data_IF_792190166953
#
_entry.id   IF_792190166953
#
_cell.length_a   1.000
_cell.length_b   1.000
_cell.length_c   1.000
_cell.angle_alpha   90.00
_cell.angle_beta   90.00
_cell.angle_gamma   90.00
#
_symmetry.space_group_name_H-M   'P 1'
#
loop_
_entity.id
_entity.type
_entity.pdbx_description
1 polymer ?
#
# COMPACT_ATOMS: atom_id res chain seq x y z
N UNK A 1 16.81 15.68 -5.69
CA UNK A 1 16.26 14.13 -5.65
C UNK A 1 15.34 13.96 -5.85
N UNK A 2 14.90 12.96 -6.74
CA UNK A 2 13.71 12.47 -6.85
C UNK A 2 12.61 12.31 -5.82
N UNK A 3 12.02 13.05 -5.49
CA UNK A 3 10.37 13.35 -3.77
C UNK A 3 9.42 12.72 -4.65
N UNK A 4 8.93 11.73 -4.02
CA UNK A 4 7.85 11.20 -3.69
C UNK A 4 6.82 12.17 -2.83
N UNK A 5 5.67 12.84 -3.30
CA UNK A 5 4.87 13.87 -3.28
C UNK A 5 3.93 13.81 -3.73
N UNK A 6 2.87 13.95 -2.51
CA UNK A 6 1.25 14.24 -2.87
C UNK A 6 0.87 15.71 -3.35
N UNK A 7 0.20 16.02 -3.91
CA UNK A 7 -0.35 17.38 -3.71
C UNK A 7 -1.47 17.70 -3.78
N UNK A 8 -2.16 19.03 -3.27
CA UNK A 8 -3.75 18.87 -4.14
C UNK A 8 -3.83 19.94 -5.64
N UNK A 9 -4.30 19.89 -5.87
CA UNK A 9 -4.94 19.93 -7.57
C UNK A 9 -6.44 20.44 -7.41
N UNK A 10 -6.70 21.53 -8.63
CA UNK A 10 -7.97 21.83 -8.56
C UNK A 10 -8.70 20.91 -10.03
N UNK A 11 -9.94 20.79 -9.81
CA UNK A 11 -10.76 19.72 -10.89
C UNK A 11 -9.86 20.23 -12.12
N UNK A 12 -9.75 21.09 -12.88
CA UNK A 12 -9.41 21.77 -14.10
C UNK A 12 -8.34 21.28 -14.33
N UNK A 13 -7.49 21.18 -13.56
CA UNK A 13 -5.63 20.22 -12.92
C UNK A 13 -6.26 19.00 -13.39
N UNK A 14 -6.70 18.33 -12.65
CA UNK A 14 -6.83 16.73 -12.42
C UNK A 14 -7.34 16.65 -13.81
N UNK A 15 -8.28 16.97 -14.46
CA UNK A 15 -9.21 16.97 -15.63
C UNK A 15 -8.05 16.81 -16.75
N UNK A 16 -7.17 18.00 -16.93
CA UNK A 16 -5.81 18.25 -17.91
C UNK A 16 -4.58 17.33 -17.63
N UNK A 17 -4.46 16.56 -16.52
CA UNK A 17 -3.62 15.32 -16.03
C UNK A 17 -3.62 13.69 -16.32
N UNK A 18 -5.37 13.69 -15.95
CA UNK A 18 -6.04 12.58 -16.08
C UNK A 18 -5.57 11.17 -17.47
N UNK A 19 -5.02 11.80 -18.73
CA UNK A 19 -4.69 11.18 -19.95
C UNK A 19 -2.89 11.31 -20.32
N UNK A 20 -2.44 11.77 -19.39
CA UNK A 20 -0.77 12.37 -19.94
C UNK A 20 0.36 11.39 -19.07
N UNK A 21 0.07 10.58 -20.75
CA UNK A 21 1.13 9.41 -20.86
C UNK A 21 2.70 10.01 -20.28
N UNK A 22 3.53 9.82 -19.46
CA UNK A 22 4.97 10.06 -19.21
C UNK A 22 4.03 11.52 -18.09
N UNK A 23 3.34 12.16 -17.76
CA UNK A 23 2.88 12.95 -17.07
C UNK A 23 3.86 13.59 -16.35
N UNK A 24 3.99 14.79 -15.62
CA UNK A 24 4.96 15.17 -14.57
C UNK A 24 3.60 14.93 -13.07
N UNK A 25 2.74 14.98 -13.58
CA UNK A 25 1.51 14.65 -12.52
C UNK A 25 0.78 13.40 -12.92
N UNK A 26 0.31 12.71 -11.87
CA UNK A 26 -0.03 10.96 -11.93
C UNK A 26 -1.68 11.74 -10.93
N UNK A 27 -2.81 11.18 -11.87
CA UNK A 27 -4.00 10.79 -10.34
C UNK A 27 -4.18 9.73 -9.79
N UNK A 28 -4.31 9.93 -8.66
CA UNK A 28 -4.44 9.15 -7.51
C UNK A 28 -5.86 8.48 -7.85
N UNK A 29 -6.13 7.28 -7.57
CA UNK A 29 -7.03 6.61 -7.90
C UNK A 29 -8.27 6.69 -6.92
N UNK A 30 -8.97 6.83 -6.25
CA UNK A 30 -10.67 7.25 -5.47
C UNK A 30 -10.63 5.93 -4.33
N UNK A 31 -10.81 4.82 -5.06
CA UNK A 31 -11.16 3.49 -4.59
C UNK A 31 -10.86 2.81 -4.76
N UNK A 32 -10.33 2.10 -3.25
CA UNK A 32 -9.74 0.60 -3.48
C UNK A 32 -10.43 -0.71 -4.20
N UNK A 33 -9.92 -1.71 -4.19
CA UNK A 33 -10.36 -2.84 -4.92
C UNK A 33 -9.65 -3.93 -4.03
N UNK A 34 -10.19 -4.59 -3.73
CA UNK A 34 -10.42 -6.25 -3.04
C UNK A 34 -10.25 -6.83 -3.45
N UNK A 35 -9.20 -7.24 -3.27
CA UNK A 35 -8.46 -8.70 -3.78
C UNK A 35 -9.02 -10.03 -3.03
N UNK A 36 -10.18 -10.62 -3.40
CA UNK A 36 -11.08 -12.11 -2.58
C UNK A 36 -10.06 -13.46 -2.79
N UNK A 37 -9.19 -12.97 -4.41
CA UNK A 37 -8.79 -14.78 -4.76
C UNK A 37 -7.55 -14.54 -4.46
N UNK A 38 -7.04 -13.16 -4.04
CA UNK A 38 -5.52 -13.37 -3.34
C UNK A 38 -4.48 -14.26 -3.01
N UNK A 39 -3.30 -14.71 -3.66
CA UNK A 39 -3.08 -16.07 -2.96
C UNK A 39 -1.76 -15.56 -2.51
N UNK A 40 -1.45 -15.91 -1.39
CA UNK A 40 0.37 -15.58 -0.70
C UNK A 40 0.63 -16.84 0.26
N UNK A 41 0.72 -18.11 0.31
CA UNK A 41 1.65 -18.82 1.44
C UNK A 41 2.26 -17.78 2.76
N UNK A 42 2.36 -18.68 3.71
CA UNK A 42 3.01 -17.81 4.85
C UNK A 42 4.49 -17.70 4.68
N UNK A 43 5.24 -18.53 3.74
CA UNK A 43 6.05 -19.19 3.62
C UNK A 43 6.59 -17.93 2.23
N UNK A 44 6.02 -17.05 1.51
CA UNK A 44 6.11 -16.73 0.57
C UNK A 44 6.21 -15.30 1.71
N UNK A 45 5.39 -15.63 2.28
CA UNK A 45 4.95 -14.30 2.88
C UNK A 45 6.34 -13.35 3.88
N UNK A 46 7.37 -14.47 4.39
CA UNK A 46 8.34 -14.85 5.42
C UNK A 46 9.68 -14.31 4.49
N UNK A 47 9.29 -14.87 3.13
CA UNK A 47 10.38 -14.19 2.04
C UNK A 47 10.49 -13.06 2.29
N UNK A 48 9.45 -12.32 2.04
CA UNK A 48 9.53 -10.84 2.04
C UNK A 48 10.23 -10.16 2.88
N UNK A 49 10.74 -10.73 4.22
CA UNK A 49 11.52 -10.65 5.20
C UNK A 49 10.83 -8.69 5.59
N UNK A 50 9.53 -8.69 6.14
CA UNK A 50 8.42 -7.99 6.54
C UNK A 50 8.72 -8.01 7.98
N UNK A 51 8.84 -6.75 8.84
CA UNK A 51 8.84 -7.36 10.42
C UNK A 51 7.83 -7.65 10.98
N UNK A 52 6.57 -7.29 10.14
CA UNK A 52 5.38 -7.05 10.73
C UNK A 52 4.24 -7.46 9.75
N UNK A 53 3.21 -7.86 10.22
CA UNK A 53 2.46 -8.60 9.31
C UNK A 53 0.96 -7.57 8.68
N UNK A 54 1.66 -6.08 7.83
CA UNK A 54 1.18 -5.22 7.45
C UNK A 54 2.14 -4.60 6.60
N UNK A 55 2.04 -4.39 5.42
CA UNK A 55 2.74 -3.72 4.35
C UNK A 55 1.92 -3.26 3.25
N UNK A 56 2.42 -2.19 2.52
CA UNK A 56 2.06 -2.27 0.89
C UNK A 56 3.09 -2.03 0.20
N UNK A 57 2.61 -2.35 -1.44
CA UNK A 57 3.40 -2.33 -2.15
C UNK A 57 3.53 -1.78 -3.25
N UNK A 58 4.03 -1.21 -4.13
CA UNK A 58 3.99 -0.15 -5.29
C UNK A 58 5.11 -0.16 -6.16
N UNK A 59 4.97 -0.07 -7.18
CA UNK A 59 6.10 0.09 -7.96
C UNK A 59 6.45 1.75 -8.10
N UNK A 60 7.60 2.24 -8.01
CA UNK A 60 8.44 3.50 -7.51
C UNK A 60 9.00 3.40 -8.93
N UNK A 61 8.28 4.61 -10.31
CA UNK A 61 8.92 4.74 -11.20
C UNK A 61 10.12 5.82 -10.65
N UNK A 62 10.43 6.54 -10.06
CA UNK A 62 11.42 7.60 -10.01
C UNK A 62 13.10 6.47 -9.55
N UNK A 63 12.25 5.45 -8.89
CA UNK A 63 13.81 4.53 -8.40
C UNK A 63 13.22 3.20 -9.09
N UNK A 64 12.52 3.27 -10.27
CA UNK A 64 12.60 2.09 -11.65
C UNK A 64 12.11 0.54 -10.66
N UNK A 65 11.81 0.62 -9.51
CA UNK A 65 11.86 -0.32 -8.45
C UNK A 65 10.13 -1.05 -7.61
N UNK A 66 9.95 -2.34 -7.57
CA UNK A 66 9.19 -2.34 -6.45
C UNK A 66 9.54 -1.84 -5.45
N UNK A 67 8.54 -1.05 -4.14
CA UNK A 67 8.87 -1.00 -2.87
C UNK A 67 7.85 -1.30 -2.33
N UNK A 68 8.28 -2.01 -0.97
CA UNK A 68 7.30 -1.90 0.17
C UNK A 68 7.68 -1.05 1.34
N UNK A 69 6.64 -0.94 1.88
CA UNK A 69 6.66 -0.01 2.69
C UNK A 69 5.67 -0.66 4.02
N UNK A 70 5.81 -0.28 5.41
CA UNK A 70 5.33 -0.90 6.28
C UNK A 70 5.04 -0.18 7.32
N UNK A 71 3.79 0.37 8.12
CA UNK A 71 4.02 1.13 9.66
C UNK A 71 4.61 0.72 10.69
N UNK A 72 5.68 2.22 11.09
CA UNK A 72 6.22 1.81 12.02
C UNK A 72 5.92 3.21 13.18
N UNK A 73 6.66 3.29 14.38
CA UNK A 73 6.27 4.55 15.03
C UNK A 73 6.81 5.98 14.41
N UNK A 74 7.75 6.10 13.24
CA UNK A 74 8.61 6.91 12.67
C UNK A 74 7.82 7.51 11.36
N UNK A 75 7.10 6.47 11.17
CA UNK A 75 5.64 6.95 9.87
C UNK A 75 6.21 5.60 8.95
N UNK A 76 5.68 5.96 7.79
CA UNK A 76 5.81 4.99 6.49
C UNK A 76 7.79 4.64 6.37
N UNK A 77 8.53 3.07 6.63
CA UNK A 77 9.31 2.71 6.63
C UNK A 77 9.66 1.45 5.19
N UNK A 78 10.57 1.74 4.68
CA UNK A 78 10.86 0.79 3.46
C UNK A 78 11.41 -0.07 3.74
N UNK A 79 11.14 -1.01 3.17
CA UNK A 79 11.46 -2.64 3.57
C UNK A 79 13.03 -2.73 2.56
N UNK A 80 13.93 -3.33 2.57
CA UNK A 80 14.62 -3.95 1.52
C UNK A 80 13.90 -5.46 1.15
N UNK A 81 13.02 -5.43 0.12
CA UNK A 81 12.15 -6.96 -0.97
C UNK A 81 13.37 -6.80 -1.66
N UNK A 82 13.72 -8.46 -1.61
CA UNK A 82 14.41 -9.35 -2.49
C UNK A 82 13.73 -9.21 -3.80
N UNK A 83 14.64 -9.46 -4.64
CA UNK A 83 14.48 -8.83 -6.20
C UNK A 83 13.37 -9.89 -6.85
N UNK A 84 13.47 -11.20 -6.52
CA UNK A 84 12.71 -12.61 -7.05
C UNK A 84 11.23 -12.51 -5.78
N UNK A 85 10.85 -12.24 -4.67
CA UNK A 85 9.94 -12.48 -3.73
C UNK A 85 8.70 -11.58 -4.49
N UNK A 86 9.02 -10.42 -5.17
CA UNK A 86 7.57 -9.89 -5.84
C UNK A 86 7.23 -10.72 -7.07
N UNK A 87 8.75 -10.96 -7.77
CA UNK A 87 8.53 -11.24 -9.03
C UNK A 87 7.39 -12.89 -8.99
N UNK A 88 7.59 -13.59 -7.95
CA UNK A 88 6.69 -14.60 -7.71
C UNK A 88 5.41 -14.85 -7.28
N UNK A 89 5.30 -13.37 -6.48
CA UNK A 89 3.69 -13.37 -6.03
C UNK A 89 3.42 -12.55 -7.01
N UNK A 90 3.57 -11.53 -8.32
CA UNK A 90 2.96 -11.44 -9.40
C UNK A 90 2.51 -12.54 -10.34
N UNK A 91 3.58 -13.39 -10.42
CA UNK A 91 3.02 -14.38 -11.06
C UNK A 91 1.73 -15.30 -11.01
N UNK A 92 1.49 -15.37 -9.53
CA UNK A 92 0.67 -15.90 -8.88
C UNK A 92 -1.09 -15.27 -8.52
N UNK A 93 -0.82 -13.76 -8.91
CA UNK A 93 -1.37 -12.94 -8.85
C UNK A 93 -1.68 -11.82 -10.11
N UNK A 94 -2.48 -12.43 -11.06
CA UNK A 94 -2.72 -11.32 -12.14
C UNK A 94 -2.55 -10.31 -11.80
N UNK A 95 -4.01 -9.76 -11.23
CA UNK A 95 -4.71 -8.58 -10.65
C UNK A 95 -3.05 -7.81 -10.38
N UNK A 96 -1.96 -8.34 -9.60
CA UNK A 96 -1.15 -7.14 -9.51
C UNK A 96 -0.25 -6.76 -10.69
N UNK A 97 -0.85 -7.20 -12.12
CA UNK A 97 0.03 -6.63 -13.37
C UNK A 97 -0.76 -4.92 -13.86
N UNK A 98 -2.31 -5.04 -13.19
CA UNK A 98 -3.02 -4.19 -13.43
C UNK A 98 -2.59 -2.72 -12.99
N UNK A 99 -1.93 -2.55 -11.83
CA UNK A 99 -1.49 -2.08 -10.80
C UNK A 99 -1.11 -0.65 -11.68
N UNK A 100 -1.58 0.65 -11.48
CA UNK A 100 -0.85 1.93 -11.87
C UNK A 100 -0.20 1.90 -10.87
N UNK A 101 1.60 2.43 -11.41
CA UNK A 101 2.75 2.85 -10.82
C UNK A 101 2.32 4.17 -9.97
N UNK A 102 3.22 4.22 -9.15
CA UNK A 102 3.47 5.29 -8.30
C UNK A 102 2.09 5.38 -7.38
N UNK A 103 0.52 5.43 -8.25
CA UNK A 103 -0.32 5.55 -7.60
C UNK A 103 -1.15 4.63 -6.91
N UNK A 104 -1.08 3.77 -7.33
CA UNK A 104 -1.33 2.02 -6.23
C UNK A 104 -0.73 1.36 -5.82
N UNK A 105 -0.84 1.00 -5.11
CA UNK A 105 -0.12 -0.04 -4.24
C UNK A 105 -1.21 -1.49 -3.58
N UNK A 106 -0.81 -2.16 -3.72
CA UNK A 106 -0.96 -3.70 -3.01
C UNK A 106 -1.03 -3.15 -1.26
N UNK A 107 -2.21 -3.76 -0.60
CA UNK A 107 -2.04 -3.53 0.38
C UNK A 107 -2.47 -4.55 1.39
N UNK A 108 -1.68 -5.14 1.97
CA UNK A 108 -2.20 -6.45 2.27
C UNK A 108 -1.39 -6.18 4.23
N UNK A 109 -2.83 -7.12 4.62
CA UNK A 109 -3.18 -6.85 5.94
C UNK A 109 -3.28 -8.25 6.79
N UNK A 110 -2.04 -8.97 7.36
CA UNK A 110 -2.32 -10.20 8.10
C UNK A 110 -2.33 -9.92 9.72
N UNK A 111 -2.51 -9.16 9.56
CA UNK A 111 -2.57 -9.06 11.65
C UNK A 111 -3.66 -9.96 12.16
N UNK A 112 -3.31 -10.81 12.85
CA UNK A 112 -4.60 -11.44 13.65
C UNK A 112 -4.75 -12.57 12.81
N UNK A 113 -6.04 -13.32 13.00
CA UNK A 113 -6.73 -13.83 12.28
C UNK A 113 -7.45 -13.43 10.40
N UNK A 114 -7.42 -12.75 10.86
CA UNK A 114 -7.99 -11.99 9.18
C UNK A 114 -7.08 -11.89 8.43
N UNK A 115 -7.08 -12.30 7.23
CA UNK A 115 -6.42 -11.51 6.06
C UNK A 115 -7.12 -10.75 5.00
N UNK A 116 -6.49 -9.59 4.42
CA UNK A 116 -7.60 -9.14 3.62
C UNK A 116 -6.16 -8.28 2.82
N UNK A 117 -6.91 -8.12 1.62
CA UNK A 117 -6.19 -7.96 0.47
C UNK A 117 -6.68 -7.04 -0.40
N UNK A 118 -5.83 -5.37 -0.74
CA UNK A 118 -6.84 -4.69 -1.70
C UNK A 118 -5.55 -4.16 -3.05
N UNK A 119 -5.99 -3.86 -4.19
CA UNK A 119 -5.00 -3.28 -4.23
C UNK A 119 -5.69 -1.39 -3.96
N UNK A 120 -5.00 -0.88 -3.17
CA UNK A 120 -5.36 0.11 -2.72
C UNK A 120 -4.83 1.89 -3.35
N UNK A 121 -5.59 2.63 -3.41
CA UNK A 121 -4.82 4.78 -3.32
C UNK A 121 -3.59 4.55 -2.74
N UNK A 122 -2.59 5.14 -3.41
CA UNK A 122 -0.44 5.14 -2.66
C UNK A 122 -1.65 5.86 -1.37
N UNK A 123 -2.25 7.33 -1.65
CA UNK A 123 -2.86 7.98 -0.79
C UNK A 123 -3.32 7.57 0.32
N UNK A 124 -4.47 6.79 0.61
CA UNK A 124 -5.04 5.40 1.83
C UNK A 124 -4.21 4.62 2.41
N UNK A 125 -2.75 4.23 1.63
CA UNK A 125 -1.78 3.42 2.13
C UNK A 125 -0.98 4.24 3.17
N UNK A 126 -0.75 5.71 2.67
CA UNK A 126 -0.30 6.94 3.59
C UNK A 126 -0.94 6.98 4.78
N UNK A 127 -1.92 6.91 4.44
CA UNK A 127 -3.41 7.65 5.58
C UNK A 127 -3.26 6.45 6.63
N UNK A 128 -3.23 4.88 6.24
CA UNK A 128 -3.35 4.24 7.27
C UNK A 128 -2.25 4.02 8.07
N UNK A 129 -1.02 4.38 7.50
CA UNK A 129 0.12 4.51 8.28
C UNK A 129 0.34 5.68 9.43
N UNK A 130 -0.52 6.76 8.91
CA UNK A 130 -0.85 7.95 9.52
C UNK A 130 -1.59 7.73 10.61
N UNK A 131 -2.64 6.99 10.63
CA UNK A 131 -3.25 6.70 11.75
C UNK A 131 -2.56 5.56 12.77
N UNK A 132 -2.53 4.42 12.51
CA UNK A 132 -0.84 3.61 12.98
C UNK A 132 -0.53 4.91 14.32
N UNK A 133 0.57 5.74 13.79
CA UNK A 133 1.12 6.24 14.11
C UNK A 133 0.59 7.06 15.33
N UNK A 134 -0.74 7.55 14.96
CA UNK A 134 -1.23 8.63 15.38
C UNK A 134 -1.29 8.02 16.95
N UNK A 135 -2.35 6.83 16.81
CA UNK A 135 -2.65 6.04 18.21
C UNK A 135 -1.78 5.10 18.53
N UNK A 136 -0.32 4.74 18.02
CA UNK A 136 0.68 4.11 18.66
C UNK A 136 0.48 4.80 20.20
N UNK A 137 1.19 3.47 20.82
CA UNK A 137 0.94 3.25 22.60
C UNK A 137 2.00 2.41 22.46
N UNK A 138 3.20 2.52 23.26
CA UNK A 138 4.13 1.50 23.81
C UNK A 138 4.68 0.87 22.76
N UNK A 139 5.27 -0.48 23.68
CA UNK A 139 5.83 -1.54 22.46
C UNK A 139 5.33 -1.98 21.50
N UNK A 140 3.78 -2.27 21.84
CA UNK A 140 3.14 -3.29 21.44
C UNK A 140 2.15 -2.56 20.53
N UNK A 141 2.03 -1.04 20.40
CA UNK A 141 1.14 -0.26 19.75
C UNK A 141 -0.46 -0.67 20.71
N UNK A 142 -0.58 -1.39 21.56
CA UNK A 142 -2.21 -0.96 22.45
C UNK A 142 -3.29 -1.55 21.31
N UNK A 143 -4.08 -1.96 21.79
CA UNK A 143 -5.77 -2.33 21.66
C UNK A 143 -6.66 -1.13 20.63
N UNK A 144 -6.25 0.05 20.58
CA UNK A 144 -6.55 1.12 19.86
C UNK A 144 -6.30 1.30 18.55
N UNK A 145 -4.52 0.96 18.54
CA UNK A 145 -4.27 0.34 17.26
C UNK A 145 -4.97 -0.35 16.14
N UNK A 146 -4.92 -1.52 16.75
CA UNK A 146 -6.05 -2.85 16.30
C UNK A 146 -7.38 -2.28 15.83
N UNK A 147 -7.83 -1.55 16.49
CA UNK A 147 -9.19 -1.30 16.43
C UNK A 147 -9.62 -0.19 14.86
N UNK A 148 -8.46 0.64 15.59
CA UNK A 148 -8.28 1.84 13.77
C UNK A 148 -7.60 1.02 12.87
N UNK A 149 -7.32 -0.07 12.75
CA UNK A 149 -6.85 -1.15 11.96
C UNK A 149 -8.18 -1.53 11.24
N UNK A 150 -8.76 -2.34 11.89
CA UNK A 150 -9.77 -2.95 11.67
C UNK A 150 -11.16 -1.48 11.31
N UNK A 151 -11.02 -0.61 11.90
CA UNK A 151 -12.11 -0.06 11.04
C UNK A 151 -11.64 0.51 9.45
N UNK A 152 -10.50 0.99 9.46
CA UNK A 152 -9.79 1.41 8.46
C UNK A 152 -10.11 0.45 6.99
N UNK A 153 -9.87 -0.73 7.62
CA UNK A 153 -10.09 -1.92 6.33
C UNK A 153 -11.67 -2.49 6.03
N UNK A 154 -12.43 -2.21 7.21
CA UNK A 154 -13.99 -1.80 6.97
C UNK A 154 -14.45 -0.61 5.89
N UNK A 155 -14.01 0.07 6.46
CA UNK A 155 -13.91 1.18 5.69
C UNK A 155 -13.99 1.51 3.68
N UNK A 156 -12.67 0.61 3.63
CA UNK A 156 -12.00 0.43 2.44
C UNK A 156 -12.96 -0.44 1.60
N UNK A 157 -13.93 -1.20 2.56
CA UNK A 157 -14.72 -2.74 2.43
C UNK A 157 -15.96 -1.71 1.16
N UNK A 158 -16.19 -0.75 2.05
CA UNK A 158 -17.93 -0.18 2.01
C UNK A 158 -17.66 0.97 1.50
N UNK A 159 -16.53 1.24 0.48
CA UNK A 159 -16.45 2.50 -0.25
C UNK A 159 -16.58 2.38 -1.84
#
# INVERSE_FOLDING_TARGET
>A
TPSRKIVCACDPCALRFQNVIDGRFKLVPRDARALPNFQISDSEWEALALPINLAFFFYSTPFGKMTAMYPSPAGATESLLPLTAWESLAASNPDLSEMLPDVEALLANRVGDKRAYFIAPIDKCYELVGTIRKHWKGLSGGEEVWREIDEFFTGLTNA
#
